data_IF_298246874987
#
_entry.id   IF_298246874987
#
_cell.length_a   1.000
_cell.length_b   1.000
_cell.length_c   1.000
_cell.angle_alpha   90.00
_cell.angle_beta   90.00
_cell.angle_gamma   90.00
#
_symmetry.space_group_name_H-M   'P 1'
#
loop_
_entity.id
_entity.type
_entity.pdbx_description
1 polymer ?
#
# COMPACT_ATOMS: atom_id res chain seq x y z
N UNK A 1 11.00 -27.94 4.33
CA UNK A 1 9.91 -26.51 3.65
C UNK A 1 10.16 -25.38 3.30
N UNK A 2 9.59 -24.61 2.50
CA UNK A 2 9.80 -23.29 1.25
C UNK A 2 9.80 -22.33 2.50
N UNK A 3 10.21 -21.37 2.97
CA UNK A 3 10.09 -20.07 3.81
C UNK A 3 8.89 -19.11 2.87
N UNK A 4 9.17 -19.15 1.47
CA UNK A 4 7.80 -19.15 1.27
C UNK A 4 7.38 -19.58 0.35
N UNK A 5 5.60 -19.56 -0.06
CA UNK A 5 4.99 -20.57 -1.01
C UNK A 5 3.82 -19.71 -1.47
N UNK A 6 3.62 -19.65 -2.89
CA UNK A 6 3.26 -19.26 -3.75
C UNK A 6 2.18 -20.13 -4.04
N UNK A 7 0.23 -19.72 -3.78
CA UNK A 7 -0.55 -20.02 -4.00
C UNK A 7 -0.98 -20.70 -5.57
N UNK A 8 0.39 -21.34 -6.24
CA UNK A 8 0.13 -21.09 -7.28
C UNK A 8 0.84 -22.75 -7.59
N UNK A 9 -0.45 -24.06 -8.25
CA UNK A 9 0.09 -25.24 -8.50
C UNK A 9 0.63 -25.47 -9.80
N UNK A 10 0.69 -24.64 -10.27
CA UNK A 10 1.76 -24.73 -11.91
C UNK A 10 3.25 -24.36 -11.43
N UNK A 11 3.62 -23.77 -10.30
CA UNK A 11 4.69 -24.17 -9.78
C UNK A 11 5.61 -25.23 -9.22
N UNK A 12 7.06 -25.33 -9.59
CA UNK A 12 7.21 -26.77 -8.99
C UNK A 12 7.20 -26.36 -7.33
N UNK A 13 7.74 -27.45 -6.57
CA UNK A 13 8.11 -27.52 -5.10
C UNK A 13 8.90 -25.99 -4.83
N UNK A 14 9.83 -26.30 -4.77
CA UNK A 14 11.22 -25.03 -5.53
C UNK A 14 11.40 -25.00 -6.40
N UNK A 15 10.88 -23.48 -6.34
CA UNK A 15 11.18 -22.15 -7.69
C UNK A 15 12.28 -21.61 -7.93
N UNK A 16 12.87 -21.52 -6.69
CA UNK A 16 14.25 -20.88 -6.66
C UNK A 16 14.67 -20.49 -4.82
N UNK A 17 15.64 -19.34 -4.66
CA UNK A 17 16.27 -19.05 -3.18
C UNK A 17 16.21 -17.39 -3.58
N UNK A 18 16.12 -16.87 -1.91
CA UNK A 18 15.68 -15.77 -2.36
C UNK A 18 16.63 -15.83 -0.82
N UNK A 19 17.95 -14.16 -1.01
CA UNK A 19 18.93 -13.91 -0.26
C UNK A 19 18.79 -12.63 -0.05
N UNK A 20 18.87 -12.27 1.31
CA UNK A 20 18.92 -10.78 1.91
C UNK A 20 20.50 -10.79 1.91
N UNK A 21 21.39 -9.23 1.58
CA UNK A 21 22.33 -8.86 1.65
C UNK A 21 22.39 -7.51 2.57
N UNK A 22 22.18 -7.28 4.02
CA UNK A 22 21.94 -5.85 3.80
C UNK A 22 21.05 -5.54 3.29
N UNK A 23 20.80 -4.18 2.71
CA UNK A 23 19.37 -3.92 1.56
C UNK A 23 19.46 -4.51 0.12
N UNK A 24 20.65 -5.30 0.13
CA UNK A 24 20.61 -5.56 -1.46
C UNK A 24 19.59 -7.52 -1.34
N UNK A 25 18.82 -7.50 -2.12
CA UNK A 25 17.96 -8.67 -2.43
C UNK A 25 18.23 -9.43 -3.30
N UNK A 26 18.63 -10.64 -3.56
CA UNK A 26 19.25 -11.60 -4.82
C UNK A 26 17.55 -12.58 -4.98
N UNK A 27 17.61 -12.93 -6.44
CA UNK A 27 16.87 -13.70 -6.74
C UNK A 27 17.87 -15.17 -6.93
N UNK A 28 17.88 -16.19 -7.13
CA UNK A 28 18.47 -17.43 -7.56
C UNK A 28 17.08 -18.71 -8.26
N UNK A 29 16.94 -18.64 -9.36
CA UNK A 29 16.07 -19.44 -9.67
C UNK A 29 16.64 -21.01 -9.68
N UNK A 30 15.97 -22.32 -9.24
CA UNK A 30 16.29 -23.47 -9.59
C UNK A 30 14.99 -24.02 -9.75
N UNK A 31 15.42 -25.56 -11.05
CA UNK A 31 14.60 -25.57 -11.18
C UNK A 31 14.33 -25.45 -13.00
N UNK A 32 12.93 -26.31 -13.55
CA UNK A 32 13.30 -26.21 -15.33
C UNK A 32 11.89 -24.95 -15.63
N UNK A 33 11.78 -23.91 -14.42
CA UNK A 33 10.29 -23.09 -14.74
C UNK A 33 11.39 -21.80 -15.10
N UNK A 34 10.47 -21.05 -16.25
CA UNK A 34 10.83 -19.63 -16.95
C UNK A 34 10.84 -18.91 -15.64
N UNK A 35 11.25 -18.06 -15.59
CA UNK A 35 11.41 -16.69 -14.59
C UNK A 35 11.68 -15.40 -15.04
N UNK A 36 10.80 -14.59 -15.29
CA UNK A 36 11.18 -13.34 -15.82
C UNK A 36 11.20 -12.27 -14.68
N UNK A 37 12.25 -10.79 -15.04
CA UNK A 37 11.89 -9.66 -14.32
C UNK A 37 11.89 -8.79 -15.38
N UNK A 38 10.85 -7.82 -15.53
CA UNK A 38 10.37 -6.92 -16.01
C UNK A 38 10.68 -7.50 -17.29
N UNK A 39 10.01 -8.69 -17.86
CA UNK A 39 9.37 -9.43 -18.57
C UNK A 39 10.43 -9.98 -19.83
N UNK A 40 11.98 -10.22 -18.75
CA UNK A 40 13.10 -10.39 -19.61
C UNK A 40 13.05 -11.62 -18.95
N UNK A 41 13.74 -13.04 -19.71
CA UNK A 41 13.68 -14.02 -18.68
C UNK A 41 15.39 -14.34 -17.88
N UNK A 42 14.53 -13.85 -16.65
CA UNK A 42 15.60 -14.32 -15.31
C UNK A 42 15.73 -15.74 -14.55
N UNK A 43 17.30 -15.95 -14.25
CA UNK A 43 17.89 -16.62 -13.72
C UNK A 43 18.76 -16.33 -12.52
N UNK A 44 19.35 -15.34 -12.22
CA UNK A 44 20.17 -14.96 -11.27
C UNK A 44 20.02 -13.49 -10.98
N UNK A 45 20.26 -12.58 -10.59
CA UNK A 45 20.67 -11.28 -9.89
C UNK A 45 20.10 -10.70 -8.85
N UNK A 46 19.77 -9.26 -8.51
CA UNK A 46 19.21 -8.38 -7.57
C UNK A 46 17.83 -8.32 -8.15
N UNK A 47 17.28 -7.97 -7.12
CA UNK A 47 15.63 -8.20 -7.63
C UNK A 47 15.33 -6.73 -6.44
N UNK A 48 16.12 -6.52 -5.58
CA UNK A 48 15.67 -5.04 -4.80
C UNK A 48 17.42 -4.73 -4.67
N UNK A 49 17.54 -3.35 -5.01
CA UNK A 49 18.87 -2.38 -4.25
C UNK A 49 18.76 -1.27 -4.54
N UNK A 50 19.57 -0.45 -3.65
CA UNK A 50 19.58 0.85 -3.80
C UNK A 50 18.35 1.96 -3.29
N UNK A 51 17.49 0.55 -2.10
CA UNK A 51 16.64 1.02 -1.65
C UNK A 51 15.45 1.41 -2.83
N UNK A 52 15.25 0.66 -3.31
CA UNK A 52 14.34 0.26 -4.41
C UNK A 52 13.89 -1.00 -4.86
N UNK A 53 12.95 -1.37 -5.03
CA UNK A 53 12.87 -2.71 -6.09
C UNK A 53 12.78 -2.43 -7.30
N UNK A 54 13.48 -3.61 -7.97
CA UNK A 54 14.18 -3.49 -9.12
C UNK A 54 13.04 -4.03 -10.53
N UNK A 55 12.07 -4.26 -9.84
CA UNK A 55 10.90 -4.68 -11.04
C UNK A 55 9.97 -5.79 -10.75
N UNK A 56 9.16 -6.45 -11.21
CA UNK A 56 8.39 -7.33 -11.39
C UNK A 56 9.45 -8.66 -11.32
N UNK A 57 8.91 -9.86 -10.69
CA UNK A 57 9.55 -11.16 -10.82
C UNK A 57 8.32 -12.26 -10.91
N UNK A 58 7.99 -12.89 -12.59
CA UNK A 58 6.97 -13.48 -12.81
C UNK A 58 7.36 -14.77 -12.82
N UNK A 59 6.50 -15.38 -12.51
CA UNK A 59 6.62 -16.94 -12.36
C UNK A 59 5.62 -17.75 -12.51
N UNK A 60 5.32 -18.76 -13.61
CA UNK A 60 3.87 -19.18 -13.78
C UNK A 60 2.80 -18.48 -14.02
N UNK A 61 1.79 -18.12 -12.99
CA UNK A 61 0.36 -17.60 -12.37
C UNK A 61 0.94 -16.43 -11.42
N UNK A 62 2.19 -16.19 -11.25
CA UNK A 62 2.38 -15.76 -10.02
C UNK A 62 3.18 -14.40 -10.42
N UNK A 63 2.98 -12.81 -9.88
CA UNK A 63 4.09 -12.34 -9.90
C UNK A 63 4.10 -11.35 -8.63
N UNK A 64 5.64 -11.07 -8.03
CA UNK A 64 5.46 -10.08 -6.92
C UNK A 64 7.13 -9.53 -6.89
N UNK A 65 6.77 -8.60 -6.53
CA UNK A 65 8.10 -7.67 -6.12
C UNK A 65 8.29 -7.26 -4.36
N UNK A 66 9.52 -7.12 -4.42
CA UNK A 66 10.16 -6.74 -2.65
C UNK A 66 9.38 -4.75 -2.62
N UNK A 67 9.33 -5.30 -1.15
CA UNK A 67 8.69 -4.56 -0.41
C UNK A 67 9.67 -3.45 0.50
N UNK A 68 9.75 -2.77 1.36
CA UNK A 68 10.25 -2.17 2.33
C UNK A 68 9.25 -1.35 3.04
N UNK A 69 9.68 -1.84 4.39
CA UNK A 69 8.88 -1.01 5.42
C UNK A 69 9.66 -0.22 6.62
N UNK A 70 10.55 0.73 6.58
CA UNK A 70 11.35 0.84 7.62
C UNK A 70 12.37 -0.30 7.28
N UNK A 71 12.93 -1.16 8.31
CA UNK A 71 14.01 -2.02 8.48
C UNK A 71 13.44 -3.25 7.95
N UNK A 72 12.24 -3.58 7.81
CA UNK A 72 11.87 -4.61 7.37
C UNK A 72 11.31 -5.22 5.46
N UNK A 73 11.35 -6.12 5.60
CA UNK A 73 11.64 -6.44 4.18
C UNK A 73 10.51 -7.48 3.71
N UNK A 74 9.80 -7.40 2.69
CA UNK A 74 8.63 -8.25 2.18
C UNK A 74 8.32 -8.80 0.75
N UNK A 75 7.86 -9.43 0.62
CA UNK A 75 7.50 -9.85 -0.83
C UNK A 75 5.65 -9.18 -0.90
N UNK A 76 5.23 -8.82 -2.37
CA UNK A 76 3.90 -8.20 -2.30
C UNK A 76 3.72 -9.69 -3.38
N UNK A 77 3.01 -10.43 -3.46
CA UNK A 77 2.23 -11.52 -4.10
C UNK A 77 1.20 -11.03 -5.05
N UNK A 78 0.80 -11.28 -6.66
CA UNK A 78 -0.52 -11.00 -6.88
C UNK A 78 -0.58 -12.56 -7.73
N UNK A 79 -1.53 -13.03 -8.07
CA UNK A 79 -1.80 -13.81 -9.03
C UNK A 79 -2.36 -13.45 -10.58
N UNK A 80 -1.83 -13.45 -10.94
CA UNK A 80 -2.45 -12.83 -12.51
C UNK A 80 -3.37 -13.45 -13.21
N UNK A 81 -3.92 -14.60 -12.83
CA UNK A 81 -5.31 -14.93 -13.02
C UNK A 81 -6.18 -15.65 -11.98
N UNK A 82 -6.92 -14.75 -11.26
CA UNK A 82 -7.78 -15.00 -10.47
C UNK A 82 -9.33 -15.24 -10.05
N UNK A 83 -10.08 -16.31 -10.15
CA UNK A 83 -11.51 -16.57 -10.16
C UNK A 83 -12.00 -15.74 -9.54
N UNK A 84 -11.62 -14.91 -8.69
CA UNK A 84 -12.35 -13.96 -7.47
C UNK A 84 -12.24 -12.76 -8.06
N UNK A 85 -11.01 -12.13 -9.17
CA UNK A 85 -11.40 -10.87 -9.21
C UNK A 85 -12.26 -10.78 -10.66
N UNK A 86 -12.25 -12.21 -11.17
CA UNK A 86 -13.14 -12.49 -12.71
C UNK A 86 -14.76 -12.21 -12.10
N UNK A 87 -14.79 -12.97 -10.68
CA UNK A 87 -16.49 -13.01 -10.07
C UNK A 87 -16.54 -11.81 -9.31
N UNK A 88 -15.78 -10.90 -9.10
CA UNK A 88 -15.80 -9.60 -8.42
C UNK A 88 -17.07 -8.56 -9.10
N UNK A 89 -17.92 -8.60 -8.83
CA UNK A 89 -19.33 -7.71 -9.28
C UNK A 89 -19.10 -6.16 -8.52
N UNK A 90 -17.94 -6.30 -8.12
CA UNK A 90 -18.15 -4.75 -7.16
C UNK A 90 -17.88 -5.01 -5.86
N UNK A 91 -17.80 -3.45 -5.08
CA UNK A 91 -18.20 -3.35 -3.67
C UNK A 91 -19.11 -2.66 -3.47
N UNK A 92 -19.58 -2.92 -2.82
CA UNK A 92 -21.12 -2.15 -2.11
C UNK A 92 -20.50 -0.81 -1.63
N UNK A 93 -21.61 -0.17 -2.08
CA UNK A 93 -21.47 1.45 -1.93
C UNK A 93 -22.62 2.10 -1.34
N UNK A 94 -22.70 2.79 -0.41
CA UNK A 94 -23.83 3.90 -0.36
C UNK A 94 -24.10 4.85 -0.78
N UNK A 95 -25.54 5.25 -1.26
CA UNK A 95 -25.91 5.51 -1.88
C UNK A 95 -25.20 7.07 -2.04
N UNK A 96 -25.05 8.02 -2.86
CA UNK A 96 -24.51 9.81 -3.06
C UNK A 96 -25.33 10.23 -2.04
N UNK A 97 -25.24 10.82 -0.76
CA UNK A 97 -25.74 11.70 -0.01
C UNK A 97 -25.14 13.01 0.05
N UNK A 98 -25.80 14.02 -0.51
CA UNK A 98 -25.18 15.64 -0.38
C UNK A 98 -25.10 16.43 0.80
N UNK A 99 -25.58 15.18 1.62
CA UNK A 99 -25.30 16.20 3.01
C UNK A 99 -24.30 16.22 4.01
N UNK A 100 -23.43 14.84 2.97
CA UNK A 100 -22.13 14.63 3.65
C UNK A 100 -20.79 15.23 2.72
N UNK A 101 -21.47 16.50 2.03
CA UNK A 101 -20.74 17.26 1.12
C UNK A 101 -20.27 18.65 2.12
N UNK A 102 -18.84 18.56 2.76
CA UNK A 102 -18.82 19.81 3.36
C UNK A 102 -17.45 20.58 2.93
N UNK A 103 -17.54 21.89 3.27
CA UNK A 103 -16.74 22.78 2.84
C UNK A 103 -16.08 23.00 3.98
N UNK A 104 -14.38 22.42 3.84
CA UNK A 104 -13.26 22.38 4.75
C UNK A 104 -12.30 23.77 4.69
N UNK A 105 -12.44 24.39 6.07
CA UNK A 105 -10.99 25.25 6.26
C UNK A 105 -9.97 24.73 6.52
N UNK A 106 -8.55 25.22 5.74
CA UNK A 106 -7.88 24.49 6.83
C UNK A 106 -6.93 25.84 7.38
N UNK A 107 -6.73 25.40 8.23
CA UNK A 107 -5.82 26.16 9.70
C UNK A 107 -4.84 25.86 10.21
N UNK A 108 -3.76 26.83 9.70
CA UNK A 108 -2.13 26.45 9.27
C UNK A 108 -1.75 26.46 10.86
N UNK A 109 -0.74 26.11 11.26
CA UNK A 109 -0.23 25.56 12.01
C UNK A 109 1.20 26.00 12.25
N UNK A 110 2.32 25.98 12.40
CA UNK A 110 3.57 26.31 12.39
C UNK A 110 4.27 25.76 11.17
N UNK A 111 4.66 25.66 10.16
CA UNK A 111 5.35 25.16 9.20
C UNK A 111 6.47 23.81 9.36
N UNK A 112 6.56 24.01 10.85
CA UNK A 112 7.31 22.38 11.11
C UNK A 112 6.47 20.94 11.73
N UNK A 113 5.24 21.26 12.18
CA UNK A 113 4.25 20.21 12.13
C UNK A 113 4.01 19.35 11.18
N UNK A 114 3.91 17.87 12.37
CA UNK A 114 3.97 16.92 11.74
C UNK A 114 3.06 16.01 12.23
N UNK A 115 2.51 15.12 11.68
CA UNK A 115 1.69 14.07 12.64
C UNK A 115 2.22 12.53 12.65
N UNK A 116 2.56 12.08 13.64
CA UNK A 116 2.41 10.49 13.68
C UNK A 116 1.30 9.58 13.33
N UNK A 117 1.51 8.61 12.12
CA UNK A 117 0.53 7.68 11.78
C UNK A 117 1.07 6.67 12.20
N UNK A 118 0.68 5.86 12.68
CA UNK A 118 0.77 4.11 12.97
C UNK A 118 0.19 3.52 11.54
N UNK A 119 1.13 2.42 11.15
CA UNK A 119 0.84 1.63 9.94
C UNK A 119 0.58 0.08 10.68
N UNK A 120 -0.41 -0.78 10.00
CA UNK A 120 -1.08 -2.20 9.94
C UNK A 120 0.44 -2.96 10.82
N UNK A 121 1.19 -2.23 10.93
CA UNK A 121 2.88 -3.45 11.14
C UNK A 121 3.17 -2.98 12.67
N UNK A 122 2.38 -1.92 13.25
CA UNK A 122 2.96 -0.81 14.11
C UNK A 122 3.75 -0.43 14.16
N UNK A 123 4.29 0.10 13.12
CA UNK A 123 5.44 1.00 12.87
C UNK A 123 4.92 2.85 12.87
N UNK A 124 5.73 3.79 13.50
CA UNK A 124 5.49 4.74 13.40
C UNK A 124 5.68 5.63 12.58
N UNK A 125 5.26 6.06 11.62
CA UNK A 125 5.29 6.79 10.21
C UNK A 125 5.50 8.47 11.13
N UNK A 126 6.27 9.78 10.65
CA UNK A 126 6.21 10.62 10.92
C UNK A 126 6.40 11.46 9.62
N UNK A 127 4.97 12.60 9.27
CA UNK A 127 4.27 13.19 7.88
C UNK A 127 4.44 14.47 7.99
N UNK A 128 4.82 15.04 7.21
CA UNK A 128 4.22 16.63 7.41
C UNK A 128 2.99 16.86 7.29
N UNK A 129 2.43 17.92 7.68
CA UNK A 129 1.42 18.38 7.74
C UNK A 129 1.14 19.97 8.08
N UNK A 130 0.14 20.82 7.29
CA UNK A 130 -0.02 22.24 7.50
C UNK A 130 -0.63 22.73 8.45
N UNK A 131 -1.79 21.84 9.29
CA UNK A 131 -2.34 22.26 9.97
C UNK A 131 -3.30 21.12 10.06
N UNK A 132 -4.56 21.57 10.35
CA UNK A 132 -5.73 21.19 10.64
C UNK A 132 -6.83 21.72 9.66
N UNK A 133 -7.83 20.58 8.94
CA UNK A 133 -8.94 20.86 8.25
C UNK A 133 -10.25 21.08 9.19
N UNK A 134 -10.89 21.97 9.44
CA UNK A 134 -11.79 22.43 9.95
C UNK A 134 -13.01 22.18 9.36
N UNK A 135 -14.42 21.54 9.65
CA UNK A 135 -15.03 21.53 8.77
C UNK A 135 -17.08 21.14 9.57
N UNK A 136 -18.04 21.72 9.01
CA UNK A 136 -19.13 21.12 10.21
C UNK A 136 -19.66 20.05 9.28
N UNK A 137 -20.13 19.15 10.03
CA UNK A 137 -21.08 18.08 9.42
C UNK A 137 -22.57 17.39 10.31
N UNK A 138 -23.30 17.71 9.40
CA UNK A 138 -24.82 16.94 10.65
C UNK A 138 -25.01 17.94 11.41
N UNK A 139 -24.45 19.16 11.65
CA UNK A 139 -24.60 20.50 12.90
C UNK A 139 -23.24 19.80 13.84
N UNK A 140 -22.73 19.08 13.58
CA UNK A 140 -21.74 19.16 14.45
C UNK A 140 -20.31 19.75 13.77
N UNK A 141 -19.42 19.68 14.75
CA UNK A 141 -17.87 20.38 14.17
C UNK A 141 -16.62 19.44 14.59
N UNK A 142 -15.99 19.07 13.04
CA UNK A 142 -15.00 17.83 13.07
C UNK A 142 -13.50 18.64 12.91
N UNK A 143 -12.78 18.28 13.33
CA UNK A 143 -11.29 18.77 12.87
C UNK A 143 -10.35 17.45 12.68
N UNK A 144 -9.61 17.54 11.24
CA UNK A 144 -8.96 16.82 10.86
C UNK A 144 -7.61 17.09 10.48
N UNK A 145 -6.36 16.05 10.96
CA UNK A 145 -4.58 16.35 10.63
C UNK A 145 -4.47 15.82 9.24
N UNK A 146 -4.75 16.44 8.00
CA UNK A 146 -4.03 15.82 7.03
C UNK A 146 -2.38 15.47 6.88
N UNK A 147 -1.71 14.45 6.40
CA UNK A 147 -0.74 14.45 5.84
C UNK A 147 -0.65 15.07 4.35
N UNK A 148 0.62 15.66 4.12
CA UNK A 148 0.91 16.35 3.13
C UNK A 148 2.18 16.17 2.16
N UNK A 149 2.17 15.89 0.79
CA UNK A 149 3.28 15.39 -0.15
C UNK A 149 4.28 16.28 -0.71
N UNK A 150 3.38 17.57 -0.69
CA UNK A 150 2.99 18.72 -1.56
C UNK A 150 2.55 19.15 -2.39
N UNK A 151 1.49 18.14 -2.73
CA UNK A 151 0.62 18.28 -4.28
C UNK A 151 -0.36 17.72 -3.67
N UNK A 152 -0.81 16.46 -2.79
CA UNK A 152 -2.32 16.65 -2.03
C UNK A 152 -2.20 16.26 -0.60
N UNK A 153 -3.35 16.79 -0.20
CA UNK A 153 -3.65 16.27 1.47
C UNK A 153 -4.29 14.68 1.13
N UNK A 154 -3.63 14.08 2.41
CA UNK A 154 -3.84 13.03 3.07
C UNK A 154 -4.62 12.43 4.06
N UNK A 155 -5.95 12.13 4.43
CA UNK A 155 -6.48 12.00 5.44
C UNK A 155 -6.88 10.72 5.82
N UNK A 156 -6.36 9.92 6.83
CA UNK A 156 -6.69 9.13 7.33
C UNK A 156 -7.52 9.22 8.54
N UNK A 157 -9.12 8.56 8.23
CA UNK A 157 -9.77 8.92 9.78
C UNK A 157 -10.59 7.51 9.73
N UNK A 158 -10.77 7.60 11.19
CA UNK A 158 -12.20 6.12 11.56
C UNK A 158 -13.69 6.39 11.58
N UNK A 159 -14.32 5.63 11.57
CA UNK A 159 -15.84 5.56 12.02
C UNK A 159 -16.12 4.30 12.61
N UNK A 160 -17.13 3.99 13.14
CA UNK A 160 -17.86 3.12 14.01
C UNK A 160 -17.63 1.67 13.08
N UNK A 161 -17.68 1.99 12.01
CA UNK A 161 -18.00 0.43 10.99
C UNK A 161 -16.71 0.08 10.70
N UNK A 162 -15.42 0.69 10.96
CA UNK A 162 -14.16 0.21 10.82
C UNK A 162 -13.87 -1.67 11.68
N UNK A 163 -13.19 -2.20 11.12
CA UNK A 163 -13.04 -3.29 11.88
C UNK A 163 -14.30 -4.58 11.84
N UNK A 164 -15.75 -3.79 11.35
CA UNK A 164 -16.66 -4.99 11.64
C UNK A 164 -17.28 -4.57 9.91
N UNK A 165 -17.87 -3.29 9.40
CA UNK A 165 -18.22 -3.72 7.82
C UNK A 165 -17.12 -3.04 6.75
N UNK A 166 -16.53 -2.18 7.22
CA UNK A 166 -15.26 -1.90 6.51
C UNK A 166 -13.93 -2.00 6.81
N UNK A 167 -12.53 -1.71 6.32
CA UNK A 167 -11.82 -1.93 6.35
C UNK A 167 -10.75 -1.57 7.81
N UNK A 168 -10.12 -2.35 8.49
CA UNK A 168 -9.53 -1.60 9.80
C UNK A 168 -8.92 -0.54 9.75
N UNK A 169 -7.73 -0.31 9.14
CA UNK A 169 -7.15 0.32 8.70
C UNK A 169 -7.91 2.11 8.49
N UNK A 170 -9.08 2.24 8.37
CA UNK A 170 -9.45 3.43 8.47
C UNK A 170 -9.71 3.97 6.97
N UNK A 171 -10.48 4.81 6.84
CA UNK A 171 -11.03 5.43 5.50
C UNK A 171 -9.97 6.47 4.89
N UNK A 172 -9.78 6.34 3.61
CA UNK A 172 -8.89 6.85 3.06
C UNK A 172 -9.63 8.34 2.24
N UNK A 173 -8.88 9.77 2.36
CA UNK A 173 -9.04 10.35 1.34
C UNK A 173 -7.99 11.26 0.78
N UNK A 174 -7.96 11.43 -0.31
CA UNK A 174 -7.16 12.28 -1.16
C UNK A 174 -7.53 13.53 -1.54
N UNK A 175 -7.21 15.03 -1.36
CA UNK A 175 -7.58 16.10 -1.49
C UNK A 175 -6.41 16.98 -2.90
N UNK A 176 -6.94 17.12 -3.44
CA UNK A 176 -6.16 18.19 -4.34
C UNK A 176 -5.75 19.39 -3.25
N UNK A 177 -4.70 20.06 -3.71
CA UNK A 177 -3.96 21.20 -3.23
C UNK A 177 -5.28 22.34 -3.89
N UNK A 178 -5.91 23.44 -3.27
CA UNK A 178 -6.52 24.09 -3.99
C UNK A 178 -5.56 25.32 -4.13
N UNK A 179 -4.92 25.87 -4.88
CA UNK A 179 -4.37 27.12 -5.19
C UNK A 179 -5.33 27.94 -5.00
N UNK A 180 -4.82 29.14 -3.91
CA UNK A 180 -5.42 30.14 -2.85
C UNK A 180 -5.29 31.14 -3.89
#
# INVERSE_FOLDING_TARGET
SADFIFPDATLPEITGSITRNGNQITLKVTGSIRVFLNDLIFTHGGIYGNDHDLGFVRAGNSEFFVIRRGNLFGIRLFQIKNKEIDAFAGAERFEINPDYKVEARLIQTATSDSIQVLNVLGQVGTYPSPGLLKFSLLGETYQLQPQFDGEQYFLVFGDLSNKKDTYQGGRFLYIDKVDS
#
